data_IF_384045752817
#
_entry.id   IF_384045752817
#
_cell.length_a   1.000
_cell.length_b   1.000
_cell.length_c   1.000
_cell.angle_alpha   90.00
_cell.angle_beta   90.00
_cell.angle_gamma   90.00
#
_symmetry.space_group_name_H-M   'P 1'
#
loop_
_entity.id
_entity.type
_entity.pdbx_description
1 polymer ?
#
# COMPACT_ATOMS: atom_id res chain seq x y z
N UNK A 1 17.04 17.85 1.55
CA UNK A 1 16.53 16.27 1.05
C UNK A 1 15.22 16.47 0.53
N UNK A 2 14.62 17.13 -0.23
CA UNK A 2 13.31 17.68 -0.40
C UNK A 2 12.83 17.35 -1.70
N UNK A 3 11.58 16.92 -1.66
CA UNK A 3 10.70 16.43 -3.04
C UNK A 3 10.96 15.57 -3.23
N UNK A 4 11.53 14.11 -2.91
CA UNK A 4 10.94 12.91 -3.41
C UNK A 4 9.62 12.00 -2.89
N UNK A 5 8.92 11.57 -3.82
CA UNK A 5 7.52 11.48 -3.26
C UNK A 5 7.61 10.16 -3.87
N UNK A 6 7.10 9.39 -2.40
CA UNK A 6 7.44 7.69 -2.53
C UNK A 6 5.40 7.11 -2.33
N UNK A 7 5.47 6.18 -3.39
CA UNK A 7 4.43 5.26 -3.05
C UNK A 7 4.34 4.04 -2.54
N UNK A 8 3.31 3.86 -1.77
CA UNK A 8 3.09 2.30 -1.05
C UNK A 8 2.20 1.81 -1.65
N UNK A 9 1.99 0.51 -1.43
CA UNK A 9 0.80 -0.47 -1.55
C UNK A 9 -0.47 -0.31 -0.35
N UNK A 10 0.51 -0.40 0.50
CA UNK A 10 -1.03 -0.61 1.84
C UNK A 10 -0.70 0.34 2.79
N UNK A 11 -1.38 0.70 3.54
CA UNK A 11 -1.33 2.05 4.66
C UNK A 11 -2.15 0.58 6.18
N UNK A 12 -1.59 0.88 7.36
CA UNK A 12 -1.81 -0.16 8.39
C UNK A 12 -1.76 0.90 9.83
N UNK A 13 -2.43 0.55 10.53
CA UNK A 13 -2.24 0.51 11.85
C UNK A 13 -2.16 -0.36 13.17
N UNK A 14 -1.70 -0.66 14.29
CA UNK A 14 -1.48 -1.38 15.48
C UNK A 14 -2.78 -2.35 15.42
N UNK A 15 -3.13 -3.73 15.55
CA UNK A 15 -3.88 -4.34 15.93
C UNK A 15 -3.79 -4.55 17.71
N UNK A 16 -4.77 -4.70 18.48
CA UNK A 16 -5.96 -4.03 18.48
C UNK A 16 -6.38 -2.27 18.62
N UNK A 17 -5.12 -1.65 18.49
CA UNK A 17 -5.10 -0.71 19.22
C UNK A 17 -5.83 0.62 17.93
N UNK A 18 -6.05 0.41 16.70
CA UNK A 18 -6.70 1.02 15.76
C UNK A 18 -5.97 1.97 14.93
N UNK A 19 -6.48 2.98 14.15
CA UNK A 19 -5.96 3.92 13.52
C UNK A 19 -5.29 4.90 14.54
N UNK A 20 -4.53 5.40 14.79
CA UNK A 20 -3.80 6.53 15.43
C UNK A 20 -2.64 7.36 14.51
N UNK A 21 -2.94 8.97 14.59
CA UNK A 21 -2.50 9.63 13.56
C UNK A 21 -1.39 9.62 13.26
N UNK A 22 -0.34 9.38 14.09
CA UNK A 22 1.33 9.04 13.95
C UNK A 22 1.35 8.21 14.50
N UNK A 23 0.56 7.02 14.25
CA UNK A 23 1.33 5.85 14.27
C UNK A 23 0.77 4.90 12.81
N UNK A 24 1.18 5.31 11.69
CA UNK A 24 0.53 4.84 10.43
C UNK A 24 1.83 4.43 10.04
N UNK A 25 1.63 2.95 9.60
CA UNK A 25 2.85 2.40 8.93
C UNK A 25 2.43 2.06 7.17
N UNK A 26 3.67 2.57 6.70
CA UNK A 26 2.92 2.34 4.80
C UNK A 26 4.00 0.85 4.52
N UNK A 27 3.82 0.17 3.63
CA UNK A 27 4.47 -1.10 3.08
C UNK A 27 3.89 -1.61 1.77
N UNK A 28 4.19 -2.27 1.06
CA UNK A 28 4.17 -3.21 0.08
C UNK A 28 3.57 -4.79 -0.08
N UNK A 29 2.95 -4.90 -1.14
CA UNK A 29 2.07 -6.53 -0.93
C UNK A 29 3.05 -7.81 -0.99
N UNK A 30 4.60 -7.29 -1.13
CA UNK A 30 6.00 -8.15 -0.93
C UNK A 30 6.17 -8.16 0.49
N UNK A 31 5.32 -7.66 1.36
CA UNK A 31 6.03 -7.31 2.99
C UNK A 31 5.03 -8.03 3.74
N UNK A 32 4.18 -8.92 3.16
CA UNK A 32 3.04 -9.20 3.44
C UNK A 32 3.36 -10.45 3.43
N UNK A 33 3.46 -11.52 5.05
CA UNK A 33 3.58 -12.36 5.09
C UNK A 33 2.73 -13.53 4.97
N UNK A 34 1.56 -12.89 5.59
CA UNK A 34 0.10 -13.82 5.65
C UNK A 34 -1.22 -12.75 5.27
N UNK A 35 -2.04 -13.01 5.07
CA UNK A 35 -3.52 -12.68 5.16
C UNK A 35 -4.16 -13.46 5.61
N UNK A 36 -4.92 -12.88 6.84
CA UNK A 36 -5.95 -13.44 7.75
C UNK A 36 -7.42 -13.66 7.05
N UNK A 37 -7.63 -12.36 6.70
CA UNK A 37 -8.94 -12.16 6.30
C UNK A 37 -9.24 -11.22 5.16
N UNK A 38 -9.41 -10.99 3.82
CA UNK A 38 -9.31 -9.99 3.09
C UNK A 38 -10.00 -9.15 2.66
N UNK A 39 -11.72 -9.45 3.53
CA UNK A 39 -13.22 -8.86 2.97
C UNK A 39 -13.53 -9.19 2.52
N UNK A 40 -14.99 -8.72 2.17
CA UNK A 40 -15.67 -9.02 0.85
C UNK A 40 -15.12 -8.42 -0.07
N UNK A 41 -15.33 -8.72 -1.77
CA UNK A 41 -15.22 -8.09 -3.02
C UNK A 41 -16.40 -8.18 -3.55
N UNK A 42 -16.47 -7.37 -4.79
CA UNK A 42 -17.30 -7.72 -5.82
C UNK A 42 -16.73 -7.58 -6.88
N UNK A 43 -17.49 -7.43 -8.23
CA UNK A 43 -16.70 -7.06 -9.61
C UNK A 43 -16.36 -5.80 -9.60
N UNK A 44 -16.92 -4.72 -9.35
CA UNK A 44 -16.49 -3.03 -9.27
C UNK A 44 -14.96 -2.95 -8.67
N UNK A 45 -14.93 -3.37 -7.52
CA UNK A 45 -13.45 -3.43 -6.74
C UNK A 45 -12.58 -4.32 -7.63
N UNK A 46 -12.37 -5.47 -8.31
CA UNK A 46 -11.87 -6.85 -8.39
C UNK A 46 -11.56 -5.07 -9.74
N UNK A 47 -12.48 -5.04 -10.71
CA UNK A 47 -12.20 -4.03 -11.86
C UNK A 47 -11.18 -2.93 -11.51
N UNK A 48 -11.72 -2.48 -10.36
CA UNK A 48 -11.16 -1.29 -10.34
C UNK A 48 -8.96 -2.03 -9.46
N UNK A 49 -8.81 -2.91 -8.65
CA UNK A 49 -7.98 -3.00 -8.41
C UNK A 49 -6.87 -3.44 -9.71
N UNK A 50 -7.66 -4.37 -11.04
CA UNK A 50 -7.05 -4.51 -12.40
C UNK A 50 -6.42 -2.89 -12.79
N UNK A 51 -7.24 -2.05 -13.24
CA UNK A 51 -7.09 -0.73 -13.19
C UNK A 51 -6.21 -0.09 -12.72
N UNK A 52 -6.22 0.14 -11.00
CA UNK A 52 -4.91 0.50 -10.73
C UNK A 52 -3.71 0.31 -10.87
N UNK A 53 -3.50 -1.20 -11.08
CA UNK A 53 -2.11 -1.98 -10.94
C UNK A 53 -1.62 -1.30 -12.46
N UNK A 54 -2.77 -1.17 -13.32
CA UNK A 54 -1.88 -0.92 -15.03
C UNK A 54 -1.47 0.75 -14.46
N UNK A 55 -2.15 1.36 -14.55
CA UNK A 55 -1.55 2.77 -14.00
C UNK A 55 -0.81 3.16 -12.69
N UNK A 56 -0.61 2.20 -12.16
CA UNK A 56 0.92 2.40 -11.28
C UNK A 56 2.34 1.55 -12.11
N UNK A 57 1.96 0.68 -12.86
CA UNK A 57 2.83 0.57 -13.59
C UNK A 57 3.13 1.98 -15.39
N UNK A 58 2.42 2.44 -14.87
CA UNK A 58 2.94 4.45 -15.52
C UNK A 58 2.77 5.00 -14.34
N UNK A 59 3.20 5.40 -13.55
CA UNK A 59 3.73 6.19 -12.72
C UNK A 59 4.66 7.11 -13.51
N UNK A 60 4.50 7.94 -13.10
CA UNK A 60 5.23 9.68 -13.34
C UNK A 60 6.71 9.07 -12.52
N UNK A 61 8.13 9.02 -13.00
CA UNK A 61 9.21 8.80 -12.72
C UNK A 61 9.63 9.95 -12.00
N UNK A 62 9.28 10.83 -11.59
CA UNK A 62 8.79 11.75 -9.67
C UNK A 62 8.34 10.89 -8.64
N UNK A 63 7.71 10.04 -9.20
CA UNK A 63 7.17 9.07 -8.01
C UNK A 63 7.77 7.53 -7.93
N UNK A 64 8.68 7.24 -6.46
CA UNK A 64 9.06 6.00 -6.57
C UNK A 64 8.58 5.29 -5.75
N UNK A 65 8.57 3.96 -5.90
CA UNK A 65 7.84 2.86 -5.33
C UNK A 65 9.10 2.61 -3.93
N UNK A 66 8.16 2.98 -2.52
CA UNK A 66 9.24 3.11 -1.05
C UNK A 66 9.83 1.44 -0.61
N UNK A 67 10.85 1.41 -0.58
CA UNK A 67 11.63 -0.16 -0.25
C UNK A 67 11.29 -0.31 1.64
N UNK A 68 10.57 -0.58 1.97
CA UNK A 68 10.96 -1.35 3.17
C UNK A 68 11.77 -2.48 3.57
N UNK A 69 13.29 -2.09 4.14
CA UNK A 69 13.79 -2.73 4.71
C UNK A 69 13.35 -3.63 6.57
N UNK A 70 13.62 -5.02 6.34
CA UNK A 70 13.37 -5.11 7.59
C UNK A 70 14.65 -5.02 8.67
N UNK A 71 14.22 -4.60 10.14
CA UNK A 71 15.53 -3.98 10.78
C UNK A 71 15.73 -5.29 12.02
#
# INVERSE_FOLDING_TARGET
>A
IENQKYMFDYSACKYPIGAVEDEIYYFNEENIDSVIFKGYSDQDEVRFQELFDNMKQNLDSEIQRGEVTQQ
#
